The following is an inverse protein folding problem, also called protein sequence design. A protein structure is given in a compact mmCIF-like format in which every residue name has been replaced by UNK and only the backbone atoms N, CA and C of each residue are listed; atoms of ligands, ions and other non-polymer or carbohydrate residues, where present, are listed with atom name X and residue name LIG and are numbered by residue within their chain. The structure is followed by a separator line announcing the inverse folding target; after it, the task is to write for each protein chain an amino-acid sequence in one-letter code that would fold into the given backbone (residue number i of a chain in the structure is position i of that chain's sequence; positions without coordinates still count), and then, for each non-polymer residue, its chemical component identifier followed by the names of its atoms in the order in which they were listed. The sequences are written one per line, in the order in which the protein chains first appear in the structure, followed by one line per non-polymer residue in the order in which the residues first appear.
data_IF_988863418491
#
_entry.id   IF_988863418491
#
_cell.length_a   1.000
_cell.length_b   1.000
_cell.length_c   1.000
_cell.angle_alpha   90.00
_cell.angle_beta   90.00
_cell.angle_gamma   90.00
#
_symmetry.space_group_name_H-M   'P 1'
#
loop_
_entity.id
_entity.type
_entity.pdbx_description
1 polymer ?
#
# COMPACT_ATOMS: atom_id res chain seq x y z
N UNK A 1 -28.36 -14.74 -28.32
CA UNK A 1 -27.39 -13.84 -27.72
C UNK A 1 -26.16 -13.57 -28.35
N UNK A 2 -25.83 -12.71 -28.78
CA UNK A 2 -23.90 -12.10 -28.51
C UNK A 2 -23.59 -12.29 -27.40
N UNK A 3 -22.87 -13.04 -26.77
CA UNK A 3 -22.16 -12.68 -25.27
C UNK A 3 -21.55 -11.30 -25.64
N UNK A 4 -21.71 -10.42 -24.97
CA UNK A 4 -21.32 -8.82 -25.00
C UNK A 4 -19.81 -8.97 -23.84
N UNK A 5 -19.15 -8.77 -24.67
CA UNK A 5 -17.60 -8.69 -23.89
C UNK A 5 -17.71 -7.58 -22.74
N UNK A 6 -17.42 -8.24 -21.52
CA UNK A 6 -17.26 -7.23 -20.33
C UNK A 6 -16.63 -6.05 -20.74
N UNK A 7 -16.53 -4.89 -20.39
CA UNK A 7 -15.82 -3.80 -20.93
C UNK A 7 -14.85 -3.74 -19.41
N UNK A 8 -13.59 -3.51 -20.13
CA UNK A 8 -12.38 -3.27 -19.62
C UNK A 8 -12.50 -2.25 -18.50
N UNK A 9 -11.81 -2.30 -17.16
CA UNK A 9 -11.73 -0.96 -16.80
C UNK A 9 -10.53 -0.59 -16.99
N UNK A 10 -11.13 1.18 -16.87
CA UNK A 10 -10.10 2.36 -17.06
C UNK A 10 -10.00 2.84 -15.81
N UNK A 11 -8.70 3.16 -15.51
CA UNK A 11 -7.88 3.84 -14.73
C UNK A 11 -7.29 4.92 -14.99
N UNK A 12 -8.18 5.93 -15.05
CA UNK A 12 -7.38 7.31 -15.14
C UNK A 12 -6.44 7.83 -13.84
N UNK A 13 -4.99 7.76 -14.21
CA UNK A 13 -4.24 8.60 -12.94
C UNK A 13 -4.04 9.80 -13.45
N UNK A 14 -4.16 10.70 -12.36
CA UNK A 14 -4.15 12.26 -12.77
C UNK A 14 -2.83 12.43 -12.79
N UNK A 15 -2.13 13.54 -13.66
CA UNK A 15 -0.84 13.63 -14.09
C UNK A 15 -0.21 13.91 -12.99
N UNK A 16 -0.60 14.99 -11.83
CA UNK A 16 0.31 14.97 -10.81
C UNK A 16 0.11 14.22 -9.65
N UNK A 17 -0.90 13.03 -9.65
CA UNK A 17 -0.83 11.67 -8.84
C UNK A 17 0.38 11.04 -9.25
N UNK A 18 0.11 10.64 -10.74
CA UNK A 18 1.32 10.02 -11.37
C UNK A 18 2.41 10.38 -10.82
N UNK A 19 2.85 12.01 -10.67
CA UNK A 19 4.48 12.46 -10.70
C UNK A 19 4.40 12.52 -9.07
N UNK A 20 3.63 12.95 -8.57
CA UNK A 20 3.99 12.81 -7.06
C UNK A 20 4.15 10.90 -6.37
N UNK A 21 3.72 9.87 -7.01
CA UNK A 21 4.05 8.71 -6.99
C UNK A 21 5.50 8.47 -6.95
N UNK A 22 5.41 9.48 -8.42
CA UNK A 22 7.04 8.71 -8.95
C UNK A 22 8.01 9.58 -8.23
N UNK A 23 8.29 10.61 -7.70
CA UNK A 23 8.47 11.40 -7.27
C UNK A 23 9.42 10.61 -5.60
N UNK A 24 7.74 10.20 -5.26
CA UNK A 24 8.42 9.23 -4.04
C UNK A 24 9.20 8.35 -4.34
N UNK A 25 8.85 7.40 -4.95
CA UNK A 25 9.90 6.50 -5.07
C UNK A 25 10.87 6.65 -5.76
N UNK A 26 11.67 7.76 -6.20
CA UNK A 26 12.44 8.26 -6.81
C UNK A 26 13.49 8.87 -5.76
N UNK A 27 13.06 9.60 -5.11
CA UNK A 27 13.51 10.57 -3.98
C UNK A 27 14.01 9.49 -2.31
N UNK A 28 13.08 8.46 -2.38
CA UNK A 28 13.51 7.43 -1.55
C UNK A 28 14.70 6.55 -1.39
N UNK A 29 15.27 6.44 -0.77
CA UNK A 29 16.20 5.13 -0.41
C UNK A 29 15.69 3.82 -0.39
N UNK A 30 14.70 4.14 1.05
CA UNK A 30 14.24 2.55 0.95
C UNK A 30 12.66 2.38 0.67
N UNK A 31 12.27 1.35 0.41
CA UNK A 31 10.46 1.33 -0.07
C UNK A 31 9.73 2.27 0.82
N UNK A 32 8.92 3.21 0.01
CA UNK A 32 7.77 3.70 0.61
C UNK A 32 5.94 3.58 0.08
N UNK A 33 5.62 4.12 1.12
CA UNK A 33 4.31 3.65 0.64
C UNK A 33 3.50 5.09 0.69
N UNK A 34 1.77 5.08 -0.19
CA UNK A 34 0.76 5.91 0.24
C UNK A 34 -0.49 5.31 -0.30
N UNK A 35 -1.50 5.65 0.38
CA UNK A 35 -2.98 5.82 -0.16
C UNK A 35 -2.95 6.95 -1.49
N UNK A 36 -4.13 6.38 -1.98
CA UNK A 36 -4.51 6.76 -2.54
C UNK A 36 -5.98 7.52 -2.88
N UNK A 37 -7.09 8.29 -3.24
CA UNK A 37 -8.46 8.78 -3.50
C UNK A 37 -8.60 8.28 -5.19
N UNK A 38 -9.61 7.39 -4.89
CA UNK A 38 -10.03 7.01 -6.36
C UNK A 38 -11.62 7.00 -6.24
N UNK A 39 -12.31 7.97 -7.46
CA UNK A 39 -13.68 7.62 -7.57
C UNK A 39 -13.69 6.84 -8.60
N UNK A 40 -14.97 6.26 -8.15
CA UNK A 40 -15.32 5.29 -9.27
C UNK A 40 -16.66 5.91 -10.13
N UNK A 41 -17.12 5.74 -11.48
CA UNK A 41 -18.03 5.30 -12.29
C UNK A 41 -18.12 4.44 -13.51
N UNK A 42 -19.08 3.83 -13.13
CA UNK A 42 -19.16 2.50 -13.64
C UNK A 42 -18.02 1.57 -13.97
N UNK A 43 -17.39 1.22 -14.77
CA UNK A 43 -15.55 0.86 -15.09
C UNK A 43 -14.73 2.14 -15.30
N UNK A 44 -15.03 3.29 -14.65
CA UNK A 44 -14.01 4.18 -15.22
C UNK A 44 -13.39 4.34 -13.24
N UNK A 45 -12.42 4.17 -13.24
CA UNK A 45 -12.16 4.70 -12.16
C UNK A 45 -10.89 6.06 -12.22
N UNK A 46 -10.72 6.77 -11.11
CA UNK A 46 -9.71 8.41 -11.55
C UNK A 46 -9.32 8.37 -10.44
N UNK A 47 -7.90 7.84 -10.20
CA UNK A 47 -7.11 8.37 -8.86
C UNK A 47 -7.01 10.13 -8.94
N UNK A 48 -7.38 10.70 -8.20
CA UNK A 48 -7.31 11.77 -8.00
C UNK A 48 -6.43 12.87 -7.00
N UNK A 49 -5.69 12.09 -6.46
CA UNK A 49 -4.91 12.95 -5.11
C UNK A 49 -4.38 11.63 -4.63
N UNK A 50 -3.08 11.71 -3.83
CA UNK A 50 -2.38 10.67 -3.23
C UNK A 50 -1.59 11.20 -1.78
N UNK A 51 -1.70 10.56 -0.99
CA UNK A 51 -1.46 11.04 0.34
C UNK A 51 -0.51 10.26 1.17
N UNK A 52 0.75 10.31 1.53
CA UNK A 52 1.23 10.06 2.48
C UNK A 52 1.10 9.75 4.10
N UNK A 53 1.17 8.48 4.72
CA UNK A 53 1.01 8.29 6.15
C UNK A 53 2.14 8.09 6.88
N UNK A 54 2.16 8.17 8.29
CA UNK A 54 3.53 7.68 8.84
C UNK A 54 4.17 6.76 8.99
N UNK A 55 5.22 6.27 8.66
CA UNK A 55 5.79 4.45 8.60
C UNK A 55 7.26 4.97 9.24
N UNK A 56 7.56 3.69 8.88
CA UNK A 56 9.12 3.10 9.09
C UNK A 56 9.37 2.39 8.02
N UNK A 57 10.38 3.29 7.08
CA UNK A 57 10.74 2.34 5.60
C UNK A 57 12.42 1.62 6.11
N UNK A 58 12.86 0.47 5.46
CA UNK A 58 13.87 -0.09 5.40
C UNK A 58 13.93 -0.37 3.82
N UNK A 59 15.08 -0.74 3.50
CA UNK A 59 15.20 -1.34 1.54
C UNK A 59 14.31 -2.44 1.45
N UNK A 60 13.38 -3.07 2.28
CA UNK A 60 13.13 -4.03 1.92
C UNK A 60 11.52 -4.56 2.54
N UNK A 61 10.92 -3.43 3.39
CA UNK A 61 9.86 -3.18 4.26
C UNK A 61 9.32 -1.74 3.94
N UNK A 62 7.67 -1.57 4.43
CA UNK A 62 7.68 -0.75 5.23
C UNK A 62 6.30 -0.75 6.13
N UNK A 63 6.27 -0.06 7.10
CA UNK A 63 5.15 -0.67 7.99
C UNK A 63 5.04 0.64 8.41
N UNK A 64 3.79 0.64 9.01
CA UNK A 64 2.90 1.64 9.29
C UNK A 64 3.62 2.16 11.05
N UNK A 65 3.49 3.29 11.49
CA UNK A 65 3.77 3.97 13.11
C UNK A 65 2.31 3.34 13.39
N UNK A 66 1.94 2.52 14.14
CA UNK A 66 0.87 1.95 14.28
C UNK A 66 0.38 2.91 14.86
N UNK A 67 0.37 3.83 16.26
CA UNK A 67 0.70 5.10 17.27
C UNK A 67 -0.06 5.87 16.27
N UNK A 68 0.90 6.27 15.69
CA UNK A 68 0.38 7.49 14.35
C UNK A 68 -0.30 7.93 13.48
N UNK A 69 0.01 6.55 12.92
CA UNK A 69 -1.28 5.70 11.79
C UNK A 69 -2.59 6.04 11.93
N UNK A 70 -2.90 5.47 13.24
CA UNK A 70 -4.03 5.73 14.41
C UNK A 70 -4.84 6.99 14.09
N UNK A 71 -3.85 7.89 14.65
CA UNK A 71 -4.43 9.63 14.79
C UNK A 71 -4.08 10.04 13.33
N UNK A 72 -3.38 9.40 12.67
CA UNK A 72 -3.47 9.91 11.17
C UNK A 72 -4.85 9.60 10.42
N UNK A 73 -5.12 8.53 10.58
CA UNK A 73 -6.30 8.25 9.54
C UNK A 73 -7.90 8.60 9.97
N UNK A 74 -7.45 8.65 11.78
CA UNK A 74 -8.70 9.66 12.53
C UNK A 74 -9.12 11.08 11.98
N UNK A 75 -7.74 11.75 11.45
CA UNK A 75 -8.10 12.74 10.86
C UNK A 75 -8.39 12.58 9.44
N UNK A 76 -8.02 11.92 9.19
CA UNK A 76 -8.61 11.88 7.40
C UNK A 76 -9.93 11.57 6.74
N UNK A 77 -10.36 10.89 8.26
CA UNK A 77 -11.74 10.48 8.39
C UNK A 77 -12.75 11.94 8.96
N UNK A 78 -12.19 12.70 9.22
CA UNK A 78 -12.92 14.35 9.31
C UNK A 78 -13.01 15.01 8.21
N UNK A 79 -13.06 14.58 6.71
CA UNK A 79 -12.55 14.75 5.27
C UNK A 79 -13.34 14.14 4.33
N UNK A 80 -14.45 15.13 4.04
CA UNK A 80 -15.79 14.58 3.34
C UNK A 80 -15.17 13.49 2.04
N UNK A 81 -14.06 13.62 1.71
CA UNK A 81 -13.36 12.64 0.47
C UNK A 81 -12.59 11.30 1.46
N UNK A 82 -12.95 11.25 2.45
CA UNK A 82 -12.43 9.96 2.90
C UNK A 82 -12.83 8.55 2.75
N UNK A 83 -14.33 8.37 2.08
CA UNK A 83 -14.87 7.66 1.23
C UNK A 83 -14.24 7.43 0.26
N UNK A 84 -13.19 8.09 -0.49
CA UNK A 84 -12.56 7.46 -1.87
C UNK A 84 -10.98 7.40 -1.51
N UNK A 85 -10.67 6.86 -0.29
CA UNK A 85 -9.70 6.22 0.44
C UNK A 85 -9.41 4.98 -0.63
N UNK A 86 -9.28 5.09 -1.47
CA UNK A 86 -9.51 3.53 -2.23
C UNK A 86 -8.15 2.61 -2.46
N UNK A 87 -7.29 3.40 -2.27
CA UNK A 87 -5.84 2.69 -2.62
C UNK A 87 -4.46 2.58 -1.99
N UNK A 88 -4.22 1.54 -1.97
CA UNK A 88 -2.65 1.43 -1.47
C UNK A 88 -1.77 1.01 -2.67
N UNK A 89 -0.65 1.93 -2.72
CA UNK A 89 0.61 2.04 -3.12
C UNK A 89 1.91 1.62 -2.58
N UNK A 90 2.99 0.71 -2.99
CA UNK A 90 4.38 1.21 -2.11
C UNK A 90 5.40 1.09 -3.33
N UNK A 91 6.59 1.00 -3.41
CA UNK A 91 7.89 1.00 -3.91
C UNK A 91 8.42 -0.14 -3.38
N UNK A 92 9.02 -0.95 -4.28
CA UNK A 92 9.81 -1.80 -4.55
C UNK A 92 11.42 -1.38 -4.76
N UNK A 93 11.62 0.00 -4.56
CA UNK A 93 12.81 0.72 -4.87
C UNK A 93 13.42 0.45 -6.16
N UNK A 94 14.46 -0.74 -6.34
CA UNK A 94 15.11 -1.56 -7.62
C UNK A 94 14.40 -2.94 -8.63
N UNK A 95 13.95 -3.49 -7.18
CA UNK A 95 13.23 -4.92 -7.42
C UNK A 95 11.88 -4.70 -8.64
N UNK A 96 11.68 -6.02 -8.74
CA UNK A 96 10.49 -6.05 -9.79
C UNK A 96 9.22 -5.72 -9.20
N UNK A 97 8.07 -5.33 -9.64
CA UNK A 97 6.77 -5.07 -9.27
C UNK A 97 5.85 -6.37 -8.64
N UNK A 98 6.54 -7.27 -8.37
CA UNK A 98 5.94 -8.66 -8.04
C UNK A 98 5.16 -8.04 -6.27
N UNK A 99 4.52 -8.63 -6.30
CA UNK A 99 4.12 -8.74 -4.63
C UNK A 99 4.71 -9.72 -4.13
N UNK A 100 5.53 -9.27 -2.92
CA UNK A 100 5.82 -10.29 -1.76
C UNK A 100 4.59 -10.70 -0.99
N UNK A 101 5.64 -12.07 -0.16
CA UNK A 101 4.29 -12.89 0.40
C UNK A 101 3.83 -11.83 2.12
N UNK A 102 4.38 -10.68 2.09
CA UNK A 102 3.71 -9.77 3.17
C UNK A 102 2.97 -8.60 2.74
N UNK A 103 2.97 -8.45 0.86
CA UNK A 103 2.31 -7.92 0.60
C UNK A 103 0.84 -8.43 -0.11
N UNK A 104 0.87 -9.64 0.11
CA UNK A 104 0.11 -10.83 0.16
C UNK A 104 -1.11 -11.13 0.95
N UNK A 105 -0.24 -10.71 2.23
CA UNK A 105 -1.47 -10.84 3.68
C UNK A 105 -1.32 -9.68 3.71
N UNK A 106 -1.17 -8.47 3.77
CA UNK A 106 -1.54 -6.79 4.04
C UNK A 106 -2.76 -7.03 3.00
N UNK A 107 -2.57 -7.65 1.89
CA UNK A 107 -4.41 -7.20 0.83
C UNK A 107 -5.19 -8.30 1.69
N UNK A 108 -4.99 -9.13 1.58
CA UNK A 108 -5.63 -10.11 2.63
C UNK A 108 -6.30 -9.62 3.96
N UNK A 109 -6.38 -8.13 4.40
CA UNK A 109 -6.44 -8.20 5.40
C UNK A 109 -7.20 -7.09 5.32
N UNK A 110 -7.07 -6.05 4.24
CA UNK A 110 -7.98 -4.81 4.04
C UNK A 110 -9.18 -5.37 2.98
N UNK A 111 -8.81 -6.85 2.56
CA UNK A 111 -10.38 -7.33 1.50
C UNK A 111 -11.26 -8.23 2.34
N UNK A 112 -10.64 -8.26 3.74
CA UNK A 112 -11.13 -9.18 4.43
C UNK A 112 -12.52 -7.89 4.92
N UNK A 113 -12.34 -6.66 5.07
CA UNK A 113 -12.98 -5.64 5.70
C UNK A 113 -13.76 -5.00 4.78
N UNK A 114 -13.59 -5.33 3.52
CA UNK A 114 -13.72 -4.93 2.17
C UNK A 114 -15.86 -4.84 2.13
N UNK A 115 -16.58 -3.85 2.10
CA UNK A 115 -17.53 -4.01 1.82
C UNK A 115 -18.12 -4.83 0.64
N UNK A 116 -19.21 -5.26 0.30
CA UNK A 116 -19.51 -6.03 -0.44
C UNK A 116 -20.24 -5.38 -2.23
N UNK A 117 -20.19 -4.12 -1.91
CA UNK A 117 -20.41 -2.83 -3.00
C UNK A 117 -19.28 -2.02 -3.02
N UNK A 118 -17.89 -2.34 -2.68
CA UNK A 118 -16.82 -1.82 -2.50
C UNK A 118 -16.04 -1.72 -3.74
N UNK A 119 -14.71 -1.35 -4.11
CA UNK A 119 -13.68 -2.07 -4.55
C UNK A 119 -12.42 -1.37 -3.93
N UNK A 120 -11.61 -1.74 -4.32
CA UNK A 120 -9.92 -1.24 -3.90
C UNK A 120 -9.08 -1.63 -4.85
N UNK A 121 -8.19 -0.95 -4.74
CA UNK A 121 -7.10 -1.03 -6.32
C UNK A 121 -5.67 -0.57 -4.66
N UNK A 122 -4.72 -2.26 -5.28
CA UNK A 122 -3.32 -2.22 -5.03
C UNK A 122 -2.28 -1.65 -6.02
N UNK A 123 -1.43 -0.95 -6.13
CA UNK A 123 -0.38 -0.82 -6.69
C UNK A 123 1.43 -0.70 -6.55
N UNK A 124 1.92 -1.34 -6.95
CA UNK A 124 3.68 -1.29 -6.60
C UNK A 124 4.36 -0.95 -7.71
N UNK A 125 5.18 -0.19 -7.62
CA UNK A 125 5.83 0.81 -8.78
C UNK A 125 7.48 0.91 -8.53
N UNK A 126 8.58 0.49 -9.25
CA UNK A 126 9.58 0.55 -8.80
C UNK A 126 10.44 1.98 -9.64
N UNK A 127 11.79 1.92 -9.63
CA UNK A 127 12.18 2.90 -9.73
C UNK A 127 12.62 3.42 -11.40
N UNK A 128 12.83 1.98 -11.94
CA UNK A 128 12.67 2.04 -13.70
C UNK A 128 11.49 2.47 -14.11
N UNK A 129 10.17 2.44 -13.26
CA UNK A 129 8.89 3.17 -13.63
C UNK A 129 8.18 1.89 -14.47
N UNK A 130 8.40 0.81 -13.84
CA UNK A 130 7.73 0.03 -13.83
C UNK A 130 6.30 -0.05 -13.04
N UNK A 131 5.59 -0.51 -12.99
CA UNK A 131 4.40 -0.84 -12.19
C UNK A 131 3.68 -2.10 -12.61
N UNK A 132 2.83 -2.52 -11.29
CA UNK A 132 1.42 -3.31 -11.12
C UNK A 132 0.43 -2.80 -10.86
N UNK A 133 -0.75 -2.74 -11.03
CA UNK A 133 -2.20 -2.63 -10.73
C UNK A 133 -2.98 -4.35 -10.23
N UNK A 134 -3.44 -4.15 -9.35
CA UNK A 134 -4.93 -5.21 -9.10
C UNK A 134 -5.61 -4.25 -8.45
N UNK A 135 -7.09 -4.48 -9.20
CA UNK A 135 -8.00 -3.65 -8.55
C UNK A 135 -9.09 -5.15 -8.34
N UNK A 136 -9.68 -4.84 -7.00
CA UNK A 136 -10.63 -5.76 -6.64
C UNK A 136 -11.91 -5.02 -6.51
N UNK A 137 -12.56 -5.72 -7.24
CA UNK A 137 -14.22 -5.13 -7.52
C UNK A 137 -15.19 -6.53 -7.23
N UNK A 138 -15.53 -5.41 -5.79
CA UNK A 138 -16.89 -6.23 -5.28
C UNK A 138 -18.09 -6.04 -5.80
N UNK A 139 -18.56 -4.85 -6.59
CA UNK A 139 -19.33 -4.86 -7.20
C UNK A 139 -19.39 -5.31 -8.44
N UNK A 140 -18.82 -5.88 -9.21
CA UNK A 140 -18.34 -7.23 -9.99
C UNK A 140 -18.56 -7.94 -10.14
N UNK A 141 -17.94 -8.44 -8.80
CA UNK A 141 -16.66 -9.81 -8.25
C UNK A 141 -15.58 -10.33 -9.08
N UNK A 142 -14.86 -9.58 -9.14
CA UNK A 142 -14.09 -9.41 -10.82
C UNK A 142 -12.61 -8.84 -9.78
N UNK A 143 -11.36 -9.90 -10.26
CA UNK A 143 -10.05 -8.78 -9.68
C UNK A 143 -9.46 -8.87 -11.67
N UNK A 144 -9.27 -7.83 -11.49
CA UNK A 144 -8.40 -7.04 -12.31
C UNK A 144 -6.84 -6.53 -12.53
N UNK A 145 -5.84 -7.27 -13.04
CA UNK A 145 -4.47 -7.22 -13.33
C UNK A 145 -4.03 -6.21 -14.31
N UNK A 146 -2.90 -6.03 -14.27
CA UNK A 146 -2.53 -4.71 -14.55
C UNK A 146 -2.76 -4.93 -16.44
N UNK A 147 -2.89 -6.46 -17.01
CA UNK A 147 -3.12 -5.95 -18.46
C UNK A 147 -4.40 -6.56 -18.51
N UNK A 148 -5.70 -6.15 -17.79
CA UNK A 148 -6.77 -6.26 -18.00
C UNK A 148 -7.60 -4.59 -18.22
N UNK A 149 -6.89 -4.12 -17.06
CA UNK A 149 -6.56 -2.35 -17.07
C UNK A 149 -5.93 -1.60 -18.12
N UNK A 150 -6.95 -0.47 -18.52
CA UNK A 150 -6.31 0.65 -19.20
C UNK A 150 -5.87 1.84 -18.19
N UNK A 151 -4.92 2.00 -18.63
CA UNK A 151 -4.37 3.11 -17.66
C UNK A 151 -3.70 4.13 -18.61
N UNK A 152 -4.19 5.55 -18.09
CA UNK A 152 -4.17 6.84 -18.67
C UNK A 152 -2.86 7.78 -17.50
N UNK A 153 -1.95 8.76 -18.01
CA UNK A 153 -1.13 9.16 -17.10
C UNK A 153 -0.55 9.99 -18.36
N UNK A 154 -0.82 11.40 -17.95
CA UNK A 154 0.23 12.35 -18.27
C UNK A 154 0.51 13.79 -18.17
N UNK A 155 1.71 14.36 -17.97
CA UNK A 155 1.46 15.94 -18.60
C UNK A 155 2.96 16.58 -17.83
N UNK A 156 4.10 17.61 -18.05
CA UNK A 156 5.78 17.40 -17.74
C UNK A 156 5.06 18.58 -16.49
N UNK A 157 4.49 19.15 -17.10
CA UNK A 157 4.54 20.57 -15.85
C UNK A 157 4.46 20.34 -14.12
N UNK A 158 3.80 19.03 -14.25
CA UNK A 158 3.53 18.69 -13.06
C UNK A 158 4.42 18.36 -12.06
N UNK A 159 5.89 17.77 -13.12
CA UNK A 159 6.65 17.63 -12.71
C UNK A 159 7.54 18.39 -11.24
N UNK A 160 7.73 19.48 -11.44
CA UNK A 160 8.06 20.02 -10.06
C UNK A 160 7.70 20.07 -8.83
N UNK A 161 6.10 20.24 -9.30
CA UNK A 161 5.20 20.75 -7.48
C UNK A 161 5.38 19.17 -7.17
N UNK A 162 5.01 18.29 -8.23
CA UNK A 162 5.36 16.57 -7.76
C UNK A 162 6.89 16.51 -6.78
N UNK A 163 8.11 17.16 -7.25
CA UNK A 163 8.73 16.63 -6.49
C UNK A 163 9.17 17.61 -4.81
N UNK A 164 8.66 19.00 -5.16
CA UNK A 164 9.08 19.67 -3.99
C UNK A 164 7.09 19.02 -2.76
N UNK A 165 6.58 18.47 -3.30
CA UNK A 165 5.55 18.23 -2.72
C UNK A 165 6.22 16.63 -1.66
N UNK A 166 6.78 15.87 -2.62
CA UNK A 166 7.22 14.53 -2.37
C UNK A 166 8.58 14.72 -1.48
N UNK A 167 9.21 15.82 -1.60
CA UNK A 167 10.23 16.01 -0.50
C UNK A 167 10.29 16.83 1.35
N UNK A 168 9.04 17.15 0.75
CA UNK A 168 8.08 17.35 2.02
C UNK A 168 7.55 16.49 2.54
N UNK A 169 6.46 15.71 1.59
CA UNK A 169 6.09 14.39 2.38
C UNK A 169 6.91 12.99 3.25
N UNK A 170 7.95 13.18 2.67
CA UNK A 170 9.19 12.20 2.94
C UNK A 170 9.84 12.70 3.96
N UNK A 171 10.52 14.08 3.98
CA UNK A 171 10.83 14.28 5.47
C UNK A 171 9.56 14.38 6.96
N UNK A 172 8.39 14.55 6.13
CA UNK A 172 7.73 14.58 7.89
C UNK A 172 6.94 13.59 8.08
N UNK A 173 7.40 11.98 7.05
CA UNK A 173 6.61 11.06 7.21
C UNK A 173 7.22 9.78 7.29
N UNK A 174 8.39 9.88 6.61
CA UNK A 174 9.64 8.98 7.22
C UNK A 174 10.61 9.39 8.05
N UNK A 175 10.82 7.88 8.86
CA UNK A 175 11.37 8.36 10.43
C UNK A 175 12.54 6.98 9.61
N UNK A 176 13.52 6.99 10.04
CA UNK A 176 15.04 5.93 10.32
C UNK A 176 14.50 5.40 11.06
N UNK A 177 14.82 3.57 10.94
CA UNK A 177 14.09 2.61 11.70
C UNK A 177 15.72 2.88 13.00
N UNK A 178 14.83 2.86 14.10
CA UNK A 178 16.03 2.47 15.18
C UNK A 178 17.23 1.76 15.13
N UNK A 179 18.19 2.18 15.63
CA UNK A 179 19.21 1.28 15.56
C UNK A 179 19.26 0.16 15.97
N UNK A 180 18.90 -0.18 16.91
CA UNK A 180 18.24 -1.39 17.54
C UNK A 180 17.62 -2.69 16.31
N UNK A 181 17.21 -1.88 15.59
CA UNK A 181 16.08 -2.63 14.62
C UNK A 181 17.09 -3.14 13.08
N UNK A 182 17.97 -2.09 12.74
CA UNK A 182 19.07 -2.42 11.82
C UNK A 182 20.11 -3.61 12.33
N UNK A 183 20.27 -3.40 13.81
CA UNK A 183 21.36 -4.18 14.25
C UNK A 183 20.47 -6.10 14.44
N UNK A 184 19.11 -6.11 14.50
CA UNK A 184 18.18 -7.44 14.24
C UNK A 184 18.04 -7.72 12.80
N UNK A 185 18.14 -7.08 11.97
CA UNK A 185 17.84 -7.49 10.46
C UNK A 185 19.42 -7.70 9.93
N UNK A 186 20.80 -7.40 10.59
CA UNK A 186 21.77 -7.53 9.87
C UNK A 186 22.18 -8.80 10.73
N UNK A 187 21.77 -9.45 12.01
CA UNK A 187 21.88 -10.61 12.25
C UNK A 187 21.53 -11.61 11.45
N UNK A 188 20.14 -11.68 11.14
CA UNK A 188 19.44 -12.75 10.63
C UNK A 188 19.48 -12.56 9.11
N UNK A 189 20.47 -12.00 8.67
CA UNK A 189 20.74 -12.00 6.89
C UNK A 189 22.15 -12.76 7.03
N UNK A 190 22.78 -13.11 7.97
CA UNK A 190 24.34 -13.86 7.96
C UNK A 190 24.28 -15.01 8.14
N UNK A 191 23.59 -15.65 8.00
CA UNK A 191 23.43 -17.31 8.71
C UNK A 191 23.44 -17.67 7.00
N UNK A 192 24.54 -18.16 6.41
CA UNK A 192 24.61 -19.13 5.79
C UNK A 192 24.44 -20.37 6.13
N UNK A 193 23.34 -21.54 4.98
CA UNK A 193 22.86 -22.65 4.75
C UNK A 193 23.48 -23.25 5.71
N UNK A 194 22.43 -23.56 6.38
CA UNK A 194 22.94 -25.32 6.73
C UNK A 194 20.96 -25.54 6.85
N UNK A 195 20.57 -26.62 6.46
CA UNK A 195 19.33 -27.08 6.83
C UNK A 195 18.38 -26.52 7.63
N UNK A 196 17.29 -26.50 7.57
CA UNK A 196 15.98 -26.01 8.61
C UNK A 196 15.02 -27.33 9.05
N UNK A 197 15.62 -27.25 10.31
CA UNK A 197 14.77 -28.09 11.33
C UNK A 197 14.13 -27.40 12.57
N UNK A 198 13.06 -27.10 12.94
CA UNK A 198 12.63 -26.81 13.87
C UNK A 198 12.33 -25.21 13.76
N UNK A 199 11.19 -25.34 13.52
CA UNK A 199 10.20 -24.05 13.73
C UNK A 199 10.30 -23.56 15.25
N UNK A 200 11.34 -22.01 15.54
CA UNK A 200 11.49 -21.91 16.72
C UNK A 200 10.20 -20.73 17.02
N UNK A 201 9.02 -21.43 17.37
CA UNK A 201 8.23 -21.28 18.32
C UNK A 201 8.52 -20.03 19.44
N UNK A 202 7.89 -18.92 19.35
CA UNK A 202 8.26 -17.99 20.63
C UNK A 202 7.71 -18.21 21.63
N UNK A 203 8.28 -18.82 23.00
CA UNK A 203 7.40 -18.85 24.41
C UNK A 203 7.49 -18.01 25.23
N UNK A 204 6.61 -17.53 25.98
CA UNK A 204 7.25 -16.56 26.83
C UNK A 204 8.26 -17.25 28.02
N UNK A 205 8.52 -17.11 29.39
CA UNK A 205 9.31 -17.27 30.40
C UNK A 205 8.56 -18.57 31.19
N UNK A 206 7.07 -18.26 30.91
CA UNK A 206 6.56 -19.99 31.37
C UNK A 206 5.77 -20.56 30.50
N UNK A 207 6.72 -20.85 29.03
CA UNK A 207 6.38 -21.82 28.25
C UNK A 207 5.19 -21.78 27.32
N UNK A 208 4.46 -20.86 27.39
CA UNK A 208 2.99 -20.69 26.61
C UNK A 208 3.97 -20.19 25.51
N UNK A 209 2.65 -20.33 24.49
CA UNK A 209 2.71 -19.65 22.89
C UNK A 209 2.26 -18.09 23.31
N UNK A 210 3.60 -17.14 22.53
CA UNK A 210 2.96 -15.79 22.17
C UNK A 210 2.26 -15.77 20.87
N UNK A 211 1.16 -15.71 21.10
CA UNK A 211 -0.04 -15.34 20.21
C UNK A 211 0.60 -14.22 19.38
N UNK A 212 0.62 -13.98 18.28
CA UNK A 212 0.80 -12.28 17.42
C UNK A 212 -0.80 -11.81 17.45
N UNK A 213 -1.07 -11.82 19.25
CA UNK A 213 -2.00 -10.57 19.21
C UNK A 213 -1.98 -9.40 18.76
N UNK A 214 -0.86 -8.73 18.59
CA UNK A 214 -0.26 -7.53 17.63
C UNK A 214 -0.54 -7.11 16.11
N UNK A 215 -1.21 -8.34 15.53
CA UNK A 215 -1.62 -7.89 14.18
C UNK A 215 -3.05 -7.20 14.16
N UNK A 216 -3.86 -7.54 15.55
CA UNK A 216 -5.29 -7.40 15.61
C UNK A 216 -6.16 -5.74 15.68
N UNK A 217 -4.76 -5.14 15.58
CA UNK A 217 -5.10 -3.59 16.48
C UNK A 217 -5.63 -2.88 14.69
N UNK A 218 -4.80 -3.19 13.81
CA UNK A 218 -5.00 -2.60 12.54
C UNK A 218 -6.39 -3.18 12.06
N UNK A 219 -6.65 -3.98 11.94
CA UNK A 219 -7.78 -5.44 11.18
C UNK A 219 -9.08 -4.54 12.25
N UNK A 220 -8.70 -3.84 13.41
CA UNK A 220 -9.95 -3.47 14.17
C UNK A 220 -10.17 -2.19 13.47
N UNK A 221 -8.98 -1.04 13.39
CA UNK A 221 -9.72 0.30 12.92
C UNK A 221 -9.85 0.66 11.46
N UNK A 222 -9.52 -0.88 10.75
CA UNK A 222 -10.32 -0.96 9.27
C UNK A 222 -11.46 -1.67 9.25
N UNK A 223 -12.17 -2.51 10.16
CA UNK A 223 -13.53 -2.52 10.49
C UNK A 223 -14.70 -2.00 11.14
N UNK A 224 -14.05 -0.98 12.19
CA UNK A 224 -14.73 -0.20 13.05
C UNK A 224 -14.70 1.07 11.63
N UNK A 225 -13.91 1.57 10.95
CA UNK A 225 -14.16 2.53 9.82
C UNK A 225 -14.75 2.37 8.75
N UNK A 226 -15.12 1.02 8.43
CA UNK A 226 -15.61 0.54 7.27
C UNK A 226 -16.89 0.02 7.67
N UNK A 227 -17.67 -0.12 8.73
CA UNK A 227 -18.84 -0.36 9.49
C UNK A 227 -19.67 0.72 9.45
N UNK A 228 -19.19 1.77 9.84
CA UNK A 228 -20.06 3.35 9.90
C UNK A 228 -20.17 3.97 8.73
N UNK A 229 -21.06 3.42 7.64
CA UNK A 229 -21.34 4.30 6.82
C UNK A 229 -22.77 3.55 6.33
#
# INVERSE_FOLDING_TARGET
MKPMRASKPILTIKPLCYMKMRQLVLQSGDEIAWHGFVKRDGMNFTLYDVIMYPQYNSAATTKSDEEEYSKWILRQYEFENFCDLKMHGHSHVNMGCTPSGTDMQFRENILKNLKKDSFYIFMIMNKQGSFTIELYDYVTGMIYDTSDITVYTDDPETTRKAQEWASTAIKNNVREVPFTWKQFQRTNSSSTTTNPKSSSILRDAKGRFISSARVQSEDSLWRDLLEQE
#
